data_IF_876114728691
#
_entry.id   IF_876114728691
#
_cell.length_a   1.000
_cell.length_b   1.000
_cell.length_c   1.000
_cell.angle_alpha   90.00
_cell.angle_beta   90.00
_cell.angle_gamma   90.00
#
_symmetry.space_group_name_H-M   'P 1'
#
loop_
_entity.id
_entity.type
_entity.pdbx_description
1 polymer ?
#
# COMPACT_ATOMS: atom_id res chain seq x y z
N UNK A 1 9.47 11.97 -5.11
CA UNK A 1 8.79 12.03 -6.34
C UNK A 1 9.51 13.29 -7.11
N UNK A 2 9.63 12.78 -8.38
CA UNK A 2 10.36 13.99 -9.57
C UNK A 2 9.32 14.72 -10.56
N UNK A 3 9.25 15.50 -10.95
CA UNK A 3 8.69 16.82 -12.26
C UNK A 3 9.88 17.02 -13.07
N UNK A 4 9.99 16.40 -14.08
CA UNK A 4 10.71 17.17 -15.23
C UNK A 4 10.39 18.57 -16.08
N UNK A 5 10.62 19.14 -15.78
CA UNK A 5 10.12 20.74 -16.52
C UNK A 5 8.76 21.37 -15.99
N UNK A 6 8.50 20.99 -14.60
CA UNK A 6 6.96 21.33 -14.24
C UNK A 6 7.55 21.53 -12.49
N UNK A 7 6.44 22.04 -12.03
CA UNK A 7 6.76 22.64 -10.52
C UNK A 7 6.56 21.59 -9.69
N UNK A 8 7.41 21.68 -8.77
CA UNK A 8 7.60 21.32 -7.15
C UNK A 8 6.19 20.68 -6.36
N UNK A 9 4.85 21.53 -6.46
CA UNK A 9 3.53 21.51 -5.99
C UNK A 9 2.86 21.01 -6.48
N UNK A 10 3.13 19.66 -7.08
CA UNK A 10 1.80 18.94 -8.26
C UNK A 10 1.70 17.61 -7.32
N UNK A 11 0.20 17.17 -7.07
CA UNK A 11 -0.47 16.85 -6.36
C UNK A 11 -1.56 16.37 -7.90
N UNK A 12 -1.85 14.93 -7.43
CA UNK A 12 -2.92 14.28 -8.36
C UNK A 12 -3.57 12.89 -7.35
N UNK A 13 -4.88 13.06 -7.82
CA UNK A 13 -5.59 11.99 -7.05
C UNK A 13 -5.47 10.54 -7.05
N UNK A 14 -4.87 10.32 -8.28
CA UNK A 14 -4.76 8.93 -8.89
C UNK A 14 -2.97 8.55 -8.79
N UNK A 15 -2.51 8.99 -8.05
CA UNK A 15 -1.00 9.16 -8.26
C UNK A 15 -0.11 8.96 -6.73
N UNK A 16 0.93 8.32 -6.83
CA UNK A 16 1.41 8.23 -4.98
C UNK A 16 2.07 9.64 -4.65
N UNK A 17 1.58 10.09 -3.55
CA UNK A 17 2.19 11.33 -2.79
C UNK A 17 2.86 10.75 -1.75
N UNK A 18 3.99 10.81 -1.50
CA UNK A 18 4.60 11.38 -0.17
C UNK A 18 6.36 10.79 -0.22
N UNK A 19 7.15 11.02 0.55
CA UNK A 19 8.70 11.32 0.85
C UNK A 19 9.45 9.75 1.52
N UNK A 20 10.56 10.51 1.45
CA UNK A 20 11.69 9.38 2.23
C UNK A 20 12.70 10.57 3.32
N UNK A 21 13.43 9.25 3.78
CA UNK A 21 13.81 9.92 4.69
C UNK A 21 13.38 10.90 5.94
N UNK A 22 13.87 12.22 6.49
CA UNK A 22 13.17 12.64 7.48
C UNK A 22 11.77 13.12 6.90
N UNK A 23 11.15 12.79 5.53
CA UNK A 23 10.11 13.36 4.96
C UNK A 23 9.16 12.15 5.47
N UNK A 24 9.17 11.34 5.91
CA UNK A 24 8.76 10.43 6.74
C UNK A 24 8.51 8.73 5.22
N UNK A 25 7.36 7.78 5.96
CA UNK A 25 7.51 6.58 4.87
C UNK A 25 6.10 6.63 4.32
N UNK A 26 5.36 5.56 3.68
CA UNK A 26 4.30 5.38 3.37
C UNK A 26 3.65 6.16 2.14
N UNK A 27 2.65 6.15 1.48
CA UNK A 27 2.18 6.64 0.23
C UNK A 27 0.34 7.09 0.12
N UNK A 28 0.23 8.15 -0.16
CA UNK A 28 -1.03 8.73 0.28
C UNK A 28 -1.81 8.75 -1.30
N UNK A 29 -3.43 8.75 -1.61
CA UNK A 29 -3.83 8.72 -2.84
C UNK A 29 -3.41 7.47 -3.60
N UNK A 30 -4.30 7.45 -4.86
CA UNK A 30 -4.63 6.54 -5.81
C UNK A 30 -4.66 4.91 -5.00
N UNK A 31 -3.97 3.70 -5.52
CA UNK A 31 -4.15 2.63 -4.82
C UNK A 31 -3.12 2.18 -3.78
N UNK A 32 -1.93 3.30 -3.51
CA UNK A 32 -1.04 2.59 -2.37
C UNK A 32 -1.40 3.04 -1.22
N UNK A 33 -2.79 3.89 -1.12
CA UNK A 33 -3.43 4.11 0.30
C UNK A 33 -4.30 3.40 0.35
N UNK A 34 -4.08 2.38 -0.31
CA UNK A 34 -4.96 1.23 0.03
C UNK A 34 -4.10 -0.20 1.02
N UNK A 35 -3.17 0.05 0.50
CA UNK A 35 -2.25 -0.93 1.44
C UNK A 35 -1.67 0.01 2.95
N UNK A 36 -1.85 1.59 3.12
CA UNK A 36 -1.81 2.04 4.35
C UNK A 36 -3.52 1.97 5.29
N UNK A 37 -4.29 2.03 4.61
CA UNK A 37 -5.91 2.04 5.29
C UNK A 37 -6.40 0.83 5.67
N UNK A 38 -5.37 -0.51 4.85
CA UNK A 38 -6.69 -1.96 4.92
C UNK A 38 -5.41 -2.59 5.34
N UNK A 39 -5.48 -4.09 5.57
CA UNK A 39 -4.43 -5.05 5.59
C UNK A 39 -5.09 -6.22 4.94
N UNK A 40 -4.01 -7.08 4.38
CA UNK A 40 -4.15 -8.42 3.90
C UNK A 40 -4.49 -9.45 4.87
N UNK A 41 -5.50 -9.85 4.71
CA UNK A 41 -6.41 -11.07 5.33
C UNK A 41 -6.29 -12.36 4.64
N UNK A 42 -5.49 -13.17 5.31
CA UNK A 42 -5.67 -14.46 4.77
C UNK A 42 -6.42 -14.96 5.98
N UNK A 43 -7.56 -16.11 5.30
CA UNK A 43 -8.65 -16.65 5.77
C UNK A 43 -8.37 -18.01 4.82
N UNK A 44 -8.50 -19.13 5.53
CA UNK A 44 -8.45 -20.51 5.35
C UNK A 44 -10.09 -21.31 5.57
N UNK A 45 -10.58 -21.89 4.78
CA UNK A 45 -11.44 -22.83 5.37
C UNK A 45 -10.98 -24.40 4.91
N UNK A 46 -11.41 -25.47 6.00
CA UNK A 46 -11.05 -26.73 6.09
C UNK A 46 -12.41 -27.34 5.53
N UNK A 47 -12.26 -27.88 4.40
CA UNK A 47 -13.87 -28.77 4.42
C UNK A 47 -14.08 -29.76 4.94
N UNK A 48 -12.57 -30.95 5.11
CA UNK A 48 -12.78 -31.83 5.40
C UNK A 48 -11.83 -32.58 6.75
N UNK A 49 -12.15 -33.45 7.44
CA UNK A 49 -11.05 -33.44 8.81
C UNK A 49 -9.67 -33.64 7.86
N UNK A 50 -8.61 -33.25 8.19
CA UNK A 50 -7.33 -33.75 7.98
C UNK A 50 -6.08 -34.60 8.92
N UNK A 51 -5.76 -35.74 8.73
CA UNK A 51 -5.12 -36.16 9.81
C UNK A 51 -3.47 -35.47 9.63
N UNK A 52 -3.42 -35.22 11.31
CA UNK A 52 -2.39 -34.71 11.63
C UNK A 52 -1.25 -35.60 12.33
N UNK A 53 0.29 -35.53 11.84
CA UNK A 53 1.32 -36.52 11.95
C UNK A 53 1.48 -36.93 13.57
N UNK A 54 0.74 -36.48 14.34
CA UNK A 54 0.83 -36.83 15.68
C UNK A 54 -0.70 -36.72 16.60
#
# INVERSE_FOLDING_TARGET
MTHINDISVNDESNTPFGGEKNSGIGRFNGEWVLEEFTRTHWISMQNEPRQYPF
#
